data_IF_222508715623
#
_entry.id   IF_222508715623
#
_cell.length_a   1.000
_cell.length_b   1.000
_cell.length_c   1.000
_cell.angle_alpha   90.00
_cell.angle_beta   90.00
_cell.angle_gamma   90.00
#
_symmetry.space_group_name_H-M   'P 1'
#
loop_
_entity.id
_entity.type
_entity.pdbx_description
1 polymer ?
#
# COMPACT_ATOMS: atom_id res chain seq x y z
N UNK A 1 -9.83 17.65 7.11
CA UNK A 1 -8.27 18.00 6.57
C UNK A 1 -8.43 16.85 5.86
N UNK A 2 -7.39 17.23 4.27
CA UNK A 2 -6.89 16.31 3.00
C UNK A 2 -5.97 14.54 3.96
N UNK A 3 -6.51 13.87 3.58
CA UNK A 3 -5.85 12.54 3.53
C UNK A 3 -5.38 12.44 2.31
N UNK A 4 -4.76 11.52 2.44
CA UNK A 4 -3.93 11.04 1.16
C UNK A 4 -3.22 9.38 1.25
N UNK A 5 -3.49 8.46 0.68
CA UNK A 5 -3.00 7.08 -0.28
C UNK A 5 -1.76 7.45 -0.85
N UNK A 6 -0.66 6.18 -1.05
CA UNK A 6 -0.37 5.66 -1.82
C UNK A 6 -0.37 4.49 -2.35
N UNK A 7 -0.78 4.35 -3.70
CA UNK A 7 -0.47 3.06 -4.47
C UNK A 7 0.24 2.74 -5.15
N UNK A 8 0.95 1.60 -4.79
CA UNK A 8 2.27 1.06 -5.43
C UNK A 8 1.67 -0.40 -6.25
N UNK A 9 1.51 -0.45 -7.84
CA UNK A 9 1.58 -1.64 -7.91
C UNK A 9 2.12 -1.49 -9.51
N UNK A 10 2.31 -2.35 -10.19
CA UNK A 10 2.94 -2.28 -11.46
C UNK A 10 1.60 -2.30 -12.71
N UNK A 11 0.47 -3.04 -12.16
CA UNK A 11 -0.57 -3.06 -12.96
C UNK A 11 -1.60 -1.92 -13.06
N UNK A 12 -1.60 -1.00 -13.90
CA UNK A 12 -2.41 0.20 -14.33
C UNK A 12 -3.43 -0.80 -14.15
N UNK A 13 -4.28 -1.48 -14.52
CA UNK A 13 -5.81 -1.42 -14.11
C UNK A 13 -6.19 -2.15 -12.99
N UNK A 14 -5.25 -2.36 -11.80
CA UNK A 14 -5.10 -2.92 -10.35
C UNK A 14 -5.45 -1.29 -9.69
N UNK A 15 -4.23 -0.23 -9.82
CA UNK A 15 -3.81 1.05 -9.16
C UNK A 15 -5.45 1.60 -9.99
N UNK A 16 -6.03 1.48 -11.02
CA UNK A 16 -7.19 2.35 -11.41
C UNK A 16 -8.47 1.88 -10.44
N UNK A 17 -8.71 0.30 -10.66
CA UNK A 17 -9.42 -0.29 -9.68
C UNK A 17 -9.82 0.33 -8.13
N UNK A 18 -8.21 0.19 -7.68
CA UNK A 18 -8.24 0.14 -5.85
C UNK A 18 -8.63 1.79 -5.69
N UNK A 19 -7.75 2.29 -6.74
CA UNK A 19 -8.16 4.04 -6.86
C UNK A 19 -9.67 4.51 -6.80
N UNK A 20 -10.25 4.43 -7.66
CA UNK A 20 -11.62 4.45 -7.53
C UNK A 20 -12.54 3.94 -6.39
N UNK A 21 -12.33 2.55 -6.12
CA UNK A 21 -13.24 1.78 -5.15
C UNK A 21 -12.79 3.39 -3.40
N UNK A 22 -11.41 3.12 -3.56
CA UNK A 22 -11.27 4.45 -2.56
C UNK A 22 -11.34 6.19 -2.22
N UNK A 23 -11.67 6.42 -3.80
CA UNK A 23 -12.09 7.79 -4.03
C UNK A 23 -13.69 7.71 -3.69
N UNK A 24 -14.01 6.84 -4.06
CA UNK A 24 -15.91 6.67 -3.66
C UNK A 24 -16.39 6.36 -2.16
N UNK A 25 -15.34 5.62 -1.63
CA UNK A 25 -15.25 6.01 0.08
C UNK A 25 -14.94 6.89 1.16
N UNK A 26 -14.08 7.45 0.59
CA UNK A 26 -13.43 8.71 1.15
C UNK A 26 -13.67 10.23 -0.02
N UNK A 27 -14.12 10.95 0.18
CA UNK A 27 -14.52 11.45 -0.21
C UNK A 27 -13.32 12.85 -0.62
N UNK A 28 -12.53 12.96 -0.24
CA UNK A 28 -11.59 13.52 0.70
C UNK A 28 -10.17 13.34 0.21
N UNK A 29 -10.52 12.06 -0.13
CA UNK A 29 -9.13 11.38 -0.86
C UNK A 29 -8.13 11.61 -1.46
N UNK A 30 -6.84 12.41 -1.42
CA UNK A 30 -5.76 12.27 -2.33
C UNK A 30 -4.76 11.09 -2.72
N UNK A 31 -5.49 10.61 -3.78
CA UNK A 31 -4.74 9.32 -4.25
C UNK A 31 -2.96 9.19 -5.16
N UNK A 32 -2.30 8.94 -4.93
CA UNK A 32 -1.14 9.33 -5.62
C UNK A 32 -0.55 7.79 -6.43
N UNK A 33 0.04 7.40 -6.94
CA UNK A 33 0.30 6.02 -7.58
C UNK A 33 1.83 5.94 -8.16
N UNK A 34 2.24 4.77 -7.89
CA UNK A 34 3.82 4.46 -8.21
C UNK A 34 3.91 2.77 -8.69
N UNK A 35 4.84 2.72 -9.67
CA UNK A 35 4.35 1.71 -10.40
C UNK A 35 5.94 0.84 -10.42
N UNK A 36 6.82 1.09 -8.91
CA UNK A 36 7.57 0.03 -8.81
C UNK A 36 7.89 0.37 -7.32
N UNK A 37 8.65 -0.06 -6.19
CA UNK A 37 9.07 -0.51 -5.54
C UNK A 37 9.99 0.92 -5.20
N UNK A 38 11.01 1.46 -6.41
CA UNK A 38 11.57 2.59 -6.12
C UNK A 38 11.17 3.64 -6.09
N UNK A 39 9.82 3.74 -7.04
CA UNK A 39 8.67 5.25 -7.23
C UNK A 39 8.10 5.81 -6.16
N UNK A 40 7.67 3.97 -5.30
CA UNK A 40 7.05 4.28 -4.16
C UNK A 40 7.68 4.52 -3.06
N UNK A 41 8.92 4.66 -2.60
CA UNK A 41 10.28 5.34 -1.49
C UNK A 41 10.33 6.80 -2.32
N UNK A 42 10.20 6.89 -3.44
CA UNK A 42 10.67 8.37 -3.86
C UNK A 42 9.28 8.99 -3.65
N UNK A 43 7.92 8.45 -4.28
CA UNK A 43 6.69 9.18 -3.73
C UNK A 43 6.43 9.22 -2.41
N UNK A 44 6.79 8.48 -1.91
CA UNK A 44 6.61 8.38 0.03
C UNK A 44 7.08 9.65 0.44
N UNK A 45 8.40 9.48 0.34
CA UNK A 45 8.86 10.69 0.86
C UNK A 45 9.07 12.42 0.49
N UNK A 46 8.57 12.67 -1.00
CA UNK A 46 7.73 13.64 -1.51
C UNK A 46 6.71 14.06 -1.03
N UNK A 47 5.93 13.15 -0.74
CA UNK A 47 4.39 13.52 -0.27
C UNK A 47 3.69 13.14 0.59
N UNK A 48 4.54 11.89 1.93
CA UNK A 48 4.12 11.70 2.86
C UNK A 48 2.82 11.29 3.35
N UNK A 49 2.56 10.25 2.73
CA UNK A 49 0.73 9.98 2.98
C UNK A 49 0.78 9.24 4.37
N UNK A 50 -0.49 9.33 4.12
CA UNK A 50 -1.40 8.50 5.78
C UNK A 50 -1.30 6.78 5.57
N UNK A 51 -1.20 6.90 4.41
CA UNK A 51 -0.86 5.02 4.33
C UNK A 51 -0.60 4.73 2.66
N UNK A 52 0.20 3.34 3.19
CA UNK A 52 0.63 3.17 1.07
C UNK A 52 0.28 1.62 1.16
N UNK A 53 -0.08 1.27 0.11
CA UNK A 53 -0.33 0.43 -0.46
C UNK A 53 0.20 -0.32 -1.29
N UNK A 54 1.09 -1.54 -1.13
CA UNK A 54 2.17 -1.47 -2.29
C UNK A 54 1.96 -3.44 -2.44
N UNK A 55 2.36 -3.56 -3.59
CA UNK A 55 2.12 -4.76 -4.01
C UNK A 55 3.74 -5.47 -3.59
N UNK A 56 3.71 -7.14 -3.42
CA UNK A 56 4.64 -7.72 -3.00
C UNK A 56 5.31 -7.92 -4.68
N UNK A 57 4.97 -7.92 -5.75
CA UNK A 57 5.72 -8.41 -6.78
C UNK A 57 5.87 -7.52 -7.77
N UNK A 58 6.74 -6.46 -7.48
CA UNK A 58 7.08 -5.23 -8.49
C UNK A 58 8.26 -5.68 -9.01
N UNK A 59 8.42 -5.05 -10.52
CA UNK A 59 9.50 -5.32 -10.90
C UNK A 59 10.82 -3.89 -10.31
N UNK A 60 12.17 -4.19 -10.36
CA UNK A 60 13.01 -3.56 -9.96
C UNK A 60 13.40 -3.81 -8.48
N UNK A 61 12.36 -3.34 -7.25
CA UNK A 61 12.30 -3.20 -5.71
C UNK A 61 11.01 -3.39 -5.49
N UNK A 62 11.34 -4.90 -5.16
CA UNK A 62 9.59 -5.39 -4.89
C UNK A 62 9.47 -4.96 -3.56
N UNK A 63 7.71 -4.83 -3.23
CA UNK A 63 7.16 -4.48 -1.76
C UNK A 63 7.94 -5.04 -1.15
N UNK A 64 8.49 -6.28 0.01
CA UNK A 64 9.31 -6.13 0.56
C UNK A 64 10.12 -5.47 1.06
N UNK A 65 10.90 -5.58 0.26
CA UNK A 65 12.09 -3.88 0.20
C UNK A 65 11.76 -2.97 -0.10
N UNK A 66 10.62 -2.98 -0.24
CA UNK A 66 10.27 -0.78 -0.26
C UNK A 66 9.46 -0.88 1.03
N UNK A 67 8.92 -2.08 1.51
CA UNK A 67 8.17 -1.55 2.97
C UNK A 67 9.42 -1.43 3.82
N UNK A 68 10.59 -2.40 3.64
CA UNK A 68 11.58 -2.35 4.49
C UNK A 68 12.09 -1.24 4.89
N UNK A 69 12.51 -0.39 3.63
CA UNK A 69 13.43 0.66 3.54
C UNK A 69 12.08 2.29 3.79
N UNK A 70 10.85 2.05 3.72
CA UNK A 70 9.66 2.97 4.09
C UNK A 70 9.91 2.87 5.77
N UNK A 71 9.81 1.37 6.21
CA UNK A 71 9.43 1.54 7.87
C UNK A 71 11.11 2.10 8.70
N UNK A 72 12.11 2.03 8.00
CA UNK A 72 13.14 2.58 8.63
C UNK A 72 13.00 4.37 8.10
N UNK A 73 12.58 4.95 6.78
CA UNK A 73 12.75 6.05 6.36
C UNK A 73 11.35 7.18 7.63
N UNK A 74 9.91 6.33 7.12
CA UNK A 74 8.89 6.72 7.59
C UNK A 74 8.28 5.77 8.74
N UNK A 75 8.80 5.88 9.79
CA UNK A 75 8.26 4.94 10.11
C UNK A 75 6.46 5.27 11.37
N UNK A 76 6.25 6.14 10.94
CA UNK A 76 4.79 6.28 11.56
C UNK A 76 3.53 6.45 10.61
N UNK A 77 4.05 5.92 9.36
CA UNK A 77 3.40 6.00 8.17
C UNK A 77 2.68 4.40 7.63
N UNK A 78 1.53 3.83 8.07
CA UNK A 78 0.98 2.46 8.02
C UNK A 78 1.45 1.89 6.61
N UNK A 79 1.87 0.75 6.56
CA UNK A 79 1.90 0.51 5.02
C UNK A 79 0.99 -1.12 5.00
N UNK A 80 0.22 -1.60 4.01
CA UNK A 80 -0.62 -2.92 3.61
C UNK A 80 0.31 -3.64 2.36
N UNK A 81 0.68 -4.63 2.75
CA UNK A 81 0.97 -5.30 1.40
C UNK A 81 -0.40 -5.85 0.51
N UNK A 82 -0.52 -5.74 -0.16
CA UNK A 82 -1.44 -6.04 -0.84
C UNK A 82 -1.63 -6.58 -2.22
N UNK A 83 -1.23 -8.48 -2.18
CA UNK A 83 -0.89 -8.88 -3.21
C UNK A 83 -1.79 -10.38 -3.63
N UNK A 84 -1.59 -10.77 -4.97
CA UNK A 84 -1.81 -12.17 -5.56
C UNK A 84 -0.92 -12.99 -4.93
N UNK A 85 0.40 -12.72 -4.23
CA UNK A 85 1.05 -13.85 -3.97
C UNK A 85 1.07 -13.99 -2.30
N UNK A 86 0.51 -14.53 -1.47
CA UNK A 86 0.05 -14.92 -0.70
C UNK A 86 0.68 -16.52 -0.24
N UNK A 87 2.01 -16.23 0.27
CA UNK A 87 2.49 -17.70 1.03
C UNK A 87 2.41 -17.36 2.32
N UNK A 88 3.49 -18.71 3.18
CA UNK A 88 3.44 -18.21 4.62
C UNK A 88 4.90 -17.50 4.86
N UNK A 89 5.49 -17.41 3.55
CA UNK A 89 6.65 -17.03 3.93
C UNK A 89 6.06 -14.95 4.10
N UNK A 90 5.49 -14.64 2.81
CA UNK A 90 4.68 -13.25 3.20
C UNK A 90 4.16 -12.71 4.20
N UNK A 91 2.98 -13.80 4.67
CA UNK A 91 2.96 -13.30 6.03
C UNK A 91 3.83 -12.89 7.07
N UNK A 92 5.02 -13.85 7.34
CA UNK A 92 5.72 -13.64 8.30
C UNK A 92 7.18 -12.80 7.83
N UNK A 93 6.84 -12.53 6.74
CA UNK A 93 7.82 -11.01 6.40
C UNK A 93 7.25 -10.43 6.99
N UNK A 94 6.47 -10.35 6.52
CA UNK A 94 5.31 -9.31 6.94
C UNK A 94 5.12 -8.65 8.43
N UNK A 95 4.76 -9.62 9.42
CA UNK A 95 4.66 -9.64 10.74
C UNK A 95 6.14 -9.04 11.13
N UNK A 96 7.56 -9.54 10.73
CA UNK A 96 8.75 -9.34 11.23
C UNK A 96 9.26 -7.67 10.83
N UNK A 97 8.80 -7.15 9.52
CA UNK A 97 8.89 -5.92 8.94
C UNK A 97 7.77 -5.12 10.00
N UNK A 98 6.87 -5.81 10.29
CA UNK A 98 5.72 -4.66 11.09
C UNK A 98 4.73 -4.16 10.25
N UNK A 99 4.04 -4.41 8.76
CA UNK A 99 3.59 -4.47 7.86
C UNK A 99 2.25 -4.98 7.99
N UNK A 100 1.33 -4.87 7.49
CA UNK A 100 0.01 -5.70 7.47
C UNK A 100 0.05 -6.17 5.85
N UNK A 101 -0.74 -7.54 6.01
CA UNK A 101 -0.99 -8.51 5.00
C UNK A 101 -1.68 -8.28 4.29
N UNK A 102 -2.45 -8.20 3.14
CA UNK A 102 -3.62 -8.72 2.40
C UNK A 102 -3.45 -9.30 1.48
N UNK A 103 -4.10 -10.41 0.95
CA UNK A 103 -4.58 -11.27 -0.21
C UNK A 103 -5.51 -10.85 -0.88
N UNK A 104 -4.80 -10.50 -2.35
CA UNK A 104 -5.81 -9.68 -3.00
C UNK A 104 -7.05 -10.97 -3.49
N UNK A 105 -6.59 -12.07 -3.07
CA UNK A 105 -7.98 -13.57 -2.79
C UNK A 105 -8.70 -13.66 -2.40
N UNK A 106 -8.28 -12.37 -1.03
CA UNK A 106 -9.54 -12.27 0.19
C UNK A 106 -10.32 -11.21 -0.07
N UNK A 107 -10.15 -10.29 -1.34
CA UNK A 107 -10.75 -9.49 -2.28
C UNK A 107 -10.61 -8.06 -1.76
N UNK A 108 -11.43 -7.04 -2.75
CA UNK A 108 -11.43 -5.55 -2.12
C UNK A 108 -12.07 -5.52 -0.89
N UNK A 109 -13.16 -5.82 -0.60
CA UNK A 109 -13.79 -5.44 0.54
C UNK A 109 -13.16 -6.03 1.91
N UNK A 110 -12.15 -6.70 2.21
CA UNK A 110 -11.24 -6.52 2.75
C UNK A 110 -10.31 -5.23 3.38
N UNK A 111 -9.48 -5.49 1.92
CA UNK A 111 -8.41 -4.26 1.88
C UNK A 111 -9.54 -2.88 2.43
N UNK A 112 -10.60 -2.42 1.75
CA UNK A 112 -11.29 -1.43 2.15
C UNK A 112 -11.68 -1.35 3.46
N UNK A 113 -12.05 -2.39 4.11
CA UNK A 113 -12.11 -2.46 5.63
C UNK A 113 -10.63 -2.17 6.70
N UNK A 114 -9.72 -2.62 5.88
CA UNK A 114 -8.77 -2.20 6.37
C UNK A 114 -7.97 -0.81 6.20
N UNK A 115 -8.00 0.06 5.23
CA UNK A 115 -8.05 1.06 5.18
C UNK A 115 -9.06 2.33 6.24
N UNK A 116 -10.20 1.73 6.24
CA UNK A 116 -10.71 2.51 6.76
C UNK A 116 -10.59 2.76 8.85
N UNK A 117 -9.52 1.49 9.06
CA UNK A 117 -9.57 1.24 10.28
C UNK A 117 -8.17 2.10 10.56
N UNK A 118 -7.04 2.20 9.32
CA UNK A 118 -5.91 2.74 9.46
C UNK A 118 -5.92 4.12 9.16
N UNK A 119 -6.82 4.25 8.07
CA UNK A 119 -6.70 6.07 7.57
C UNK A 119 -7.30 6.90 9.04
N UNK A 120 -6.36 7.96 9.31
CA UNK A 120 -7.12 8.68 10.56
C UNK A 120 -8.34 9.34 9.92
N UNK A 121 -9.44 9.99 10.90
CA UNK A 121 -10.92 10.78 10.82
C UNK A 121 -9.99 12.06 10.87
#
# INVERSE_FOLDING_TARGET
MTKSVLIADDSASMRLAVRFLLERRHSELVVSEAVDGADAIEKAKDTKPDLILLDLAMPRLNGAQAATVLKKTLPEIPIILFTMYADLHADSLCAFIGVDFISKVDGIPKLLERVDALLPN
#
